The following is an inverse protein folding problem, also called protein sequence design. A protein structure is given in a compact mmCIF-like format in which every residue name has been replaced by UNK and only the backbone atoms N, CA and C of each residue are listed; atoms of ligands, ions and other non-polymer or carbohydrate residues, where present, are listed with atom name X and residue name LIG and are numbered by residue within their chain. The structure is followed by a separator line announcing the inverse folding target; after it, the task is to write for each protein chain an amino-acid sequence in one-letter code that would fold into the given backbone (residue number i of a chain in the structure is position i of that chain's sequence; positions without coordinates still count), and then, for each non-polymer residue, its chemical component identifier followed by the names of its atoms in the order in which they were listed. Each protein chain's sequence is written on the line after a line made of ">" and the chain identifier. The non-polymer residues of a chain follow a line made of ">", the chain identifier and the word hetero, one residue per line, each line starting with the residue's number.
data_IF_942689470489
#
_entry.id   IF_942689470489
#
_cell.length_a   1.000
_cell.length_b   1.000
_cell.length_c   1.000
_cell.angle_alpha   90.00
_cell.angle_beta   90.00
_cell.angle_gamma   90.00
#
_symmetry.space_group_name_H-M   'P 1'
#
loop_
_entity.id
_entity.type
_entity.pdbx_description
1 polymer ?
#
# COMPACT_ATOMS: atom_id res chain seq x y z
N UNK A 1 -46.65 -9.80 -2.10
CA UNK A 1 -45.73 -9.15 -3.04
C UNK A 1 -45.42 -7.38 -3.51
N UNK A 2 -46.04 -7.00 -2.01
CA UNK A 2 -45.38 -5.52 -1.78
C UNK A 2 -44.42 -5.65 -0.39
N UNK A 3 -44.25 -6.66 0.01
CA UNK A 3 -43.41 -6.78 0.88
C UNK A 3 -41.84 -6.61 0.53
N UNK A 4 -41.50 -7.37 -0.66
CA UNK A 4 -40.73 -7.79 -1.58
C UNK A 4 -39.69 -6.64 -1.96
N UNK A 5 -41.08 -5.74 -2.48
CA UNK A 5 -40.51 -4.60 -3.28
C UNK A 5 -39.76 -3.52 -2.16
N UNK A 6 -40.83 -3.22 -1.06
CA UNK A 6 -40.48 -2.06 0.26
C UNK A 6 -38.97 -2.54 0.75
N UNK A 7 -38.53 -3.57 0.86
CA UNK A 7 -37.39 -4.49 1.06
C UNK A 7 -36.25 -4.20 0.16
N UNK A 8 -36.20 -4.58 -1.02
CA UNK A 8 -35.56 -3.93 -2.17
C UNK A 8 -35.34 -2.19 -1.96
N UNK A 9 -36.27 -1.84 -2.47
CA UNK A 9 -36.26 -0.05 -2.19
C UNK A 9 -35.24 0.48 -0.84
N UNK A 10 -35.62 -0.02 0.49
CA UNK A 10 -34.64 -0.06 1.57
C UNK A 10 -33.33 -0.15 1.40
N UNK A 11 -32.82 -1.13 0.91
CA UNK A 11 -31.47 -1.72 0.71
C UNK A 11 -30.97 -1.06 -0.74
N UNK A 12 -31.49 -0.76 -1.17
CA UNK A 12 -31.03 -0.20 -2.22
C UNK A 12 -30.77 1.70 -1.87
N UNK A 13 -31.91 2.01 -1.06
CA UNK A 13 -31.43 3.67 0.06
C UNK A 13 -30.45 3.36 0.29
N UNK A 14 -30.53 2.45 1.25
CA UNK A 14 -29.41 2.15 2.16
C UNK A 14 -27.36 2.00 1.41
N UNK A 15 -27.51 1.27 0.26
CA UNK A 15 -26.64 0.97 -0.17
C UNK A 15 -25.86 2.21 -0.93
N UNK A 16 -27.38 3.14 -1.10
CA UNK A 16 -26.90 4.36 -2.00
C UNK A 16 -26.15 5.30 -1.08
N UNK A 17 -27.06 5.42 0.15
CA UNK A 17 -25.88 6.24 1.22
C UNK A 17 -24.79 6.00 1.84
N UNK A 18 -24.64 4.32 1.43
CA UNK A 18 -23.15 4.18 1.98
C UNK A 18 -22.33 4.46 0.66
N UNK A 19 -22.35 4.39 -0.93
CA UNK A 19 -21.56 4.54 -1.82
C UNK A 19 -21.56 6.07 -1.90
N UNK A 20 -22.71 6.97 -1.52
CA UNK A 20 -22.19 8.64 -1.28
C UNK A 20 -21.25 8.70 0.02
N UNK A 21 -21.36 8.09 1.01
CA UNK A 21 -20.90 8.04 2.01
C UNK A 21 -19.40 8.05 1.94
N UNK A 22 -18.88 7.02 0.94
CA UNK A 22 -17.36 6.49 0.60
C UNK A 22 -17.01 7.72 -0.15
N UNK A 23 -17.61 8.15 -1.15
CA UNK A 23 -17.03 8.95 -2.38
C UNK A 23 -16.66 10.34 -1.66
N UNK A 24 -17.76 10.91 -0.22
CA UNK A 24 -16.37 11.72 0.87
C UNK A 24 -15.78 11.52 1.18
N UNK A 25 -14.88 10.19 1.61
CA UNK A 25 -13.78 9.72 1.88
C UNK A 25 -12.62 9.98 1.08
N UNK A 26 -12.69 9.96 -0.33
CA UNK A 26 -11.91 9.83 -2.03
C UNK A 26 -11.87 11.75 -2.12
N UNK A 27 -12.83 12.64 -1.58
CA UNK A 27 -12.86 13.55 -2.26
C UNK A 27 -12.07 14.73 -1.20
N UNK A 28 -11.69 16.08 -1.73
CA UNK A 28 -10.71 16.68 -1.06
C UNK A 28 -11.78 17.74 -0.91
N UNK A 29 -12.73 17.28 -0.92
CA UNK A 29 -14.12 18.56 -0.10
C UNK A 29 -14.34 18.64 0.66
N UNK A 30 -14.50 19.58 1.94
CA UNK A 30 -14.84 19.99 3.37
C UNK A 30 -13.75 20.10 4.44
N UNK A 31 -13.92 19.89 5.72
CA UNK A 31 -13.09 19.54 6.34
C UNK A 31 -13.40 18.79 7.62
N UNK A 32 -12.38 18.25 8.41
CA UNK A 32 -12.47 16.54 9.34
C UNK A 32 -12.01 17.12 10.52
N UNK A 33 -12.98 16.76 11.55
CA UNK A 33 -12.19 16.87 12.90
C UNK A 33 -11.01 16.19 13.33
N UNK A 34 -10.01 16.54 14.29
CA UNK A 34 -8.85 15.58 14.94
C UNK A 34 -9.02 14.07 15.07
N UNK A 35 -10.15 13.63 15.48
CA UNK A 35 -10.66 12.36 15.74
C UNK A 35 -10.98 11.78 14.11
N UNK A 36 -11.85 11.94 13.56
CA UNK A 36 -11.64 11.50 12.18
C UNK A 36 -10.33 11.61 11.28
N UNK A 37 -9.40 12.51 11.36
CA UNK A 37 -8.75 12.53 10.80
C UNK A 37 -7.15 11.19 11.16
N UNK A 38 -7.79 10.96 12.59
CA UNK A 38 -6.81 9.95 13.55
C UNK A 38 -7.57 8.56 12.71
N UNK A 39 -8.74 8.25 12.59
CA UNK A 39 -9.50 7.28 12.22
C UNK A 39 -9.29 6.77 10.82
N UNK A 40 -9.05 7.91 9.63
CA UNK A 40 -8.44 8.34 8.74
C UNK A 40 -7.12 8.02 8.52
N UNK A 41 -6.20 8.65 8.86
CA UNK A 41 -4.65 7.83 9.18
C UNK A 41 -4.74 6.42 9.59
N UNK A 42 -5.46 5.86 10.23
CA UNK A 42 -5.31 4.61 10.57
C UNK A 42 -5.83 3.83 9.42
N UNK A 43 -7.05 4.11 8.36
CA UNK A 43 -7.23 3.48 7.34
C UNK A 43 -6.38 3.76 6.32
N UNK A 44 -5.48 4.54 5.98
CA UNK A 44 -4.69 4.60 5.14
C UNK A 44 -3.20 2.95 5.54
N UNK A 45 -3.07 3.25 6.67
CA UNK A 45 -2.59 2.03 6.69
C UNK A 45 -2.60 0.76 6.90
N UNK A 46 -4.35 0.66 6.79
CA UNK A 46 -4.71 -0.56 6.25
C UNK A 46 -4.72 -0.88 4.95
N UNK A 47 -5.07 0.29 3.62
CA UNK A 47 -4.81 0.53 2.63
C UNK A 47 -3.09 0.34 2.14
N UNK A 48 -2.30 0.67 3.01
CA UNK A 48 -1.08 0.03 2.76
C UNK A 48 -0.65 -1.55 2.13
N UNK A 49 -1.62 -2.09 2.96
CA UNK A 49 -1.26 -3.57 3.25
C UNK A 49 -0.90 -3.84 1.87
N UNK A 50 -1.90 -4.04 0.92
CA UNK A 50 -1.63 -4.29 -0.55
C UNK A 50 -0.23 -4.12 -1.37
N UNK A 51 0.31 -3.02 -1.19
CA UNK A 51 1.01 -2.91 -1.18
C UNK A 51 2.31 -3.26 -0.40
N UNK A 52 2.39 -3.21 0.59
CA UNK A 52 3.48 -4.27 1.52
C UNK A 52 3.23 -5.63 1.28
N UNK A 53 2.54 -6.11 0.53
CA UNK A 53 2.88 -7.37 0.36
C UNK A 53 3.01 -7.63 -1.09
N UNK A 54 3.15 -7.11 -1.93
CA UNK A 54 3.47 -6.66 -3.63
C UNK A 54 5.24 -6.50 -3.19
N UNK A 55 5.47 -5.59 -2.53
CA UNK A 55 6.84 -5.19 -2.23
C UNK A 55 7.42 -6.50 -1.48
N UNK A 56 6.94 -6.96 -0.74
CA UNK A 56 7.22 -8.20 0.30
C UNK A 56 7.55 -9.38 -0.75
N UNK A 57 6.80 -9.73 -1.62
CA UNK A 57 7.00 -10.83 -2.52
C UNK A 57 8.05 -10.61 -3.77
N UNK A 58 8.01 -9.07 -3.88
CA UNK A 58 8.92 -8.86 -5.41
C UNK A 58 10.25 -9.14 -4.36
N UNK A 59 10.71 -8.84 -3.43
CA UNK A 59 11.82 -8.67 -2.65
C UNK A 59 11.69 -10.08 -1.98
N UNK A 60 11.52 -11.28 -2.17
CA UNK A 60 11.33 -13.05 -1.28
C UNK A 60 11.48 -13.56 -3.37
N UNK A 61 10.97 -12.92 -4.39
CA UNK A 61 11.38 -13.57 -5.87
C UNK A 61 12.62 -13.16 -5.82
N UNK A 62 13.30 -11.71 -5.44
CA UNK A 62 14.74 -11.64 -6.29
C UNK A 62 15.67 -12.43 -4.69
N UNK A 63 15.57 -12.48 -3.77
CA UNK A 63 15.86 -13.09 -2.80
C UNK A 63 16.12 -14.57 -2.96
N UNK A 64 15.09 -15.65 -3.20
CA UNK A 64 15.16 -16.40 -3.51
C UNK A 64 15.82 -17.02 -4.75
N UNK A 65 15.99 -16.22 -5.37
CA UNK A 65 16.94 -16.49 -6.62
C UNK A 65 18.32 -16.32 -6.75
N UNK A 66 18.77 -15.76 -5.58
CA UNK A 66 20.09 -15.97 -5.22
C UNK A 66 19.89 -17.38 -4.11
N UNK A 67 19.23 -17.86 -3.72
CA UNK A 67 19.47 -19.22 -2.55
C UNK A 67 19.00 -20.16 -3.35
N UNK A 68 20.07 -21.10 -3.45
CA UNK A 68 20.33 -22.20 -4.29
C UNK A 68 20.14 -23.22 -3.62
N UNK A 69 19.01 -23.27 -3.16
CA UNK A 69 18.17 -24.80 -1.93
C UNK A 69 17.18 -25.47 -2.41
N UNK A 70 17.04 -26.58 -2.58
CA UNK A 70 16.10 -27.43 -3.24
C UNK A 70 15.22 -27.55 -2.32
N UNK A 71 14.07 -27.17 -2.41
CA UNK A 71 12.15 -26.75 -1.33
C UNK A 71 12.31 -28.17 -1.03
N UNK A 72 12.83 -29.32 -1.27
CA UNK A 72 12.73 -30.92 -0.44
C UNK A 72 13.94 -30.79 0.31
N UNK A 73 14.52 -30.08 0.56
CA UNK A 73 15.88 -29.96 2.10
C UNK A 73 15.72 -28.85 2.83
N UNK A 74 14.34 -28.17 2.79
CA UNK A 74 14.51 -27.18 3.53
C UNK A 74 13.29 -27.42 4.68
N UNK A 75 12.53 -28.83 4.48
CA UNK A 75 11.89 -29.43 5.39
C UNK A 75 12.73 -30.04 6.40
N UNK A 76 12.80 -29.51 7.74
CA UNK A 76 13.85 -29.46 8.87
C UNK A 76 15.32 -28.56 9.08
N UNK A 77 15.29 -27.76 7.98
CA UNK A 77 16.53 -26.71 8.73
C UNK A 77 16.28 -25.96 9.99
N UNK A 78 17.43 -26.55 10.72
CA UNK A 78 17.58 -25.15 11.57
C UNK A 78 17.74 -23.67 11.43
N UNK A 79 17.08 -22.82 12.49
CA UNK A 79 16.94 -21.67 12.41
C UNK A 79 18.06 -20.84 11.88
N UNK A 80 19.54 -21.89 12.66
CA UNK A 80 20.97 -21.24 12.67
C UNK A 80 21.24 -21.37 10.96
N UNK A 81 20.87 -22.50 10.47
CA UNK A 81 21.47 -22.42 8.80
C UNK A 81 20.09 -21.86 8.14
N UNK A 82 19.14 -21.26 7.93
CA UNK A 82 18.18 -20.79 7.82
C UNK A 82 18.82 -18.94 7.91
N UNK A 83 19.41 -18.63 8.84
CA UNK A 83 20.36 -17.86 8.82
C UNK A 83 21.29 -17.28 7.94
N UNK A 84 22.25 -18.07 8.46
CA UNK A 84 23.41 -18.35 7.44
C UNK A 84 23.30 -18.49 5.88
N UNK A 85 22.47 -19.22 5.42
CA UNK A 85 21.77 -19.24 4.22
C UNK A 85 21.04 -17.33 3.14
N UNK A 86 20.35 -16.70 4.24
CA UNK A 86 19.87 -15.45 4.45
C UNK A 86 21.23 -14.32 4.24
N UNK A 87 22.06 -14.45 4.96
CA UNK A 87 23.37 -13.67 5.10
C UNK A 87 24.28 -13.94 3.80
N UNK A 88 24.56 -15.08 3.28
CA UNK A 88 25.02 -15.61 2.42
C UNK A 88 24.35 -14.99 1.03
N UNK A 89 23.08 -15.00 1.06
CA UNK A 89 22.46 -14.19 -0.42
C UNK A 89 22.55 -13.01 -0.18
N UNK A 90 22.06 -12.42 1.10
CA UNK A 90 22.72 -10.90 1.58
C UNK A 90 23.86 -10.07 0.44
N UNK A 91 24.80 -10.99 0.87
CA UNK A 91 26.25 -10.97 0.90
C UNK A 91 26.34 -10.58 -1.21
N UNK A 92 25.84 -12.10 -1.31
CA UNK A 92 26.15 -11.94 -3.16
C UNK A 92 25.14 -10.76 -4.09
N UNK A 93 23.82 -10.63 -3.20
CA UNK A 93 23.33 -9.35 -3.89
C UNK A 93 24.33 -8.54 -3.35
N UNK A 94 25.00 -7.84 -2.26
CA UNK A 94 25.29 -6.57 -2.38
C UNK A 94 26.73 -6.11 -3.12
N UNK A 95 27.43 -8.11 -3.41
CA UNK A 95 28.59 -7.83 -4.06
C UNK A 95 28.24 -7.27 -6.03
N UNK A 96 27.13 -7.96 -6.40
CA UNK A 96 26.81 -7.56 -7.49
C UNK A 96 26.21 -6.23 -7.44
N UNK A 97 25.83 -5.75 -6.49
CA UNK A 97 25.12 -4.25 -6.62
C UNK A 97 26.35 -3.82 -6.50
N UNK A 98 27.41 -4.09 -6.26
CA UNK A 98 28.61 -2.96 -6.05
C UNK A 98 29.26 -3.00 -6.95
N UNK A 99 29.13 -4.00 -8.09
CA UNK A 99 29.74 -4.35 -9.33
C UNK A 99 29.10 -3.98 -10.43
N UNK A 100 28.01 -4.12 -10.54
CA UNK A 100 27.24 -3.26 -11.31
C UNK A 100 26.70 -2.21 -11.81
N UNK A 101 26.69 -1.54 -10.42
CA UNK A 101 25.82 -0.29 -9.59
C UNK A 101 24.51 -0.86 -9.69
N UNK A 102 23.39 0.04 -8.31
CA UNK A 102 22.77 0.02 -8.02
C UNK A 102 20.83 0.05 -9.27
N UNK A 103 21.35 0.82 -10.15
CA UNK A 103 20.48 1.12 -11.33
C UNK A 103 20.39 -0.05 -12.23
N UNK A 104 21.54 -0.29 -12.37
CA UNK A 104 21.53 -1.65 -13.48
C UNK A 104 21.17 -2.78 -13.12
N UNK A 105 21.56 -2.94 -11.83
CA UNK A 105 20.58 -4.39 -10.82
C UNK A 105 19.85 -4.43 -10.94
N UNK A 106 19.23 -3.60 -10.56
CA UNK A 106 17.42 -2.71 -10.34
C UNK A 106 16.91 -3.18 -11.46
N UNK A 107 16.99 -2.74 -12.84
CA UNK A 107 17.02 -3.15 -13.90
C UNK A 107 16.83 -4.39 -14.54
N UNK A 108 17.88 -5.05 -14.26
CA UNK A 108 18.08 -6.59 -14.62
C UNK A 108 17.19 -7.65 -13.25
N UNK A 109 17.11 -7.40 -12.24
CA UNK A 109 16.57 -8.19 -11.34
C UNK A 109 14.81 -7.87 -11.01
N UNK A 110 14.54 -6.78 -11.40
CA UNK A 110 13.45 -6.51 -10.91
C UNK A 110 12.09 -6.59 -12.35
N UNK A 111 11.35 -7.32 -12.74
CA UNK A 111 10.55 -7.35 -13.99
C UNK A 111 9.64 -6.23 -14.16
N UNK A 112 9.20 -5.64 -15.09
CA UNK A 112 8.46 -4.84 -15.64
C UNK A 112 7.14 -4.94 -14.93
N UNK A 113 6.55 -5.69 -14.79
CA UNK A 113 5.42 -6.36 -13.82
C UNK A 113 5.58 -5.52 -12.57
N UNK A 114 6.61 -6.07 -11.41
CA UNK A 114 6.56 -6.03 -10.28
C UNK A 114 6.58 -4.20 -9.93
N UNK A 115 6.89 -3.30 -11.10
CA UNK A 115 7.48 -2.15 -11.14
C UNK A 115 5.50 -1.76 -11.43
N UNK A 116 4.94 -1.94 -12.11
CA UNK A 116 3.45 -2.00 -12.09
C UNK A 116 2.76 -1.95 -11.57
N UNK A 117 2.77 -3.06 -10.22
CA UNK A 117 2.02 -3.45 -9.63
C UNK A 117 2.02 -2.56 -8.53
N UNK A 118 3.60 -2.09 -8.10
CA UNK A 118 4.06 -0.92 -7.52
C UNK A 118 3.43 -0.06 -7.30
N UNK A 119 3.45 0.74 -8.43
CA UNK A 119 2.76 1.54 -8.81
C UNK A 119 1.42 1.79 -8.52
N UNK A 120 0.59 0.83 -9.38
CA UNK A 120 -0.87 1.00 -9.17
C UNK A 120 -1.18 0.45 -7.89
N UNK A 121 -0.99 -0.39 -7.01
CA UNK A 121 -0.89 -0.29 -5.18
C UNK A 121 -0.91 0.79 -4.82
N UNK A 122 0.28 1.59 -5.19
CA UNK A 122 0.57 2.88 -4.22
C UNK A 122 -0.68 4.08 -4.80
N UNK A 123 -1.28 4.18 -5.80
CA UNK A 123 -1.88 4.99 -6.49
C UNK A 123 -3.23 5.30 -5.01
N UNK A 124 -3.90 4.49 -4.20
CA UNK A 124 -4.44 4.49 -3.44
C UNK A 124 -4.10 5.13 -2.10
N UNK A 125 -3.22 4.63 -1.94
CA UNK A 125 -2.36 5.36 -0.79
C UNK A 125 -2.47 6.24 -0.52
N UNK A 126 -1.50 7.18 -1.92
CA UNK A 126 -0.76 8.26 -2.20
C UNK A 126 -2.52 9.12 -1.61
N UNK A 127 -3.53 9.16 -2.80
CA UNK A 127 -4.51 9.81 -3.38
C UNK A 127 -5.44 9.96 -1.24
N UNK A 128 -5.59 9.03 -1.29
CA UNK A 128 -6.53 8.89 0.18
C UNK A 128 -5.50 9.67 1.43
N UNK A 129 -4.34 10.03 1.17
CA UNK A 129 -3.46 10.32 2.06
C UNK A 129 -3.58 11.36 1.61
N UNK A 130 -2.86 11.73 0.31
CA UNK A 130 -2.85 13.38 0.19
C UNK A 130 -4.50 13.99 0.08
N UNK A 131 -5.62 13.39 0.31
CA UNK A 131 -6.83 13.97 0.65
C UNK A 131 -7.25 13.98 1.84
N UNK A 132 -6.40 13.23 2.77
CA UNK A 132 -6.74 13.46 4.38
C UNK A 132 -5.95 14.39 4.98
N UNK A 133 -4.83 14.81 4.41
CA UNK A 133 -3.69 15.75 4.72
C UNK A 133 -4.52 17.12 4.54
N UNK A 134 -4.59 17.34 3.20
CA UNK A 134 -5.52 18.34 2.71
C UNK A 134 -6.66 19.17 3.44
N UNK A 135 -7.93 17.85 3.68
CA UNK A 135 -8.98 18.25 4.35
C UNK A 135 -8.69 18.69 5.79
N UNK A 136 -7.21 18.07 6.76
CA UNK A 136 -7.03 18.53 8.23
C UNK A 136 -6.83 19.98 7.76
N UNK A 137 -5.18 20.48 6.99
CA UNK A 137 -5.11 22.19 6.46
C UNK A 137 -5.88 22.90 6.50
N UNK A 138 -7.21 22.44 5.34
CA UNK A 138 -8.38 23.47 5.09
C UNK A 138 -9.32 23.50 6.32
N UNK A 139 -9.29 22.75 6.91
CA UNK A 139 -9.81 23.33 9.10
C UNK A 139 -9.00 24.27 9.45
N UNK A 140 -7.66 23.52 9.31
CA UNK A 140 -6.62 24.93 10.42
C UNK A 140 -6.57 26.40 9.37
N UNK A 141 -6.74 26.26 8.34
CA UNK A 141 -6.89 27.59 7.60
C UNK A 141 -8.05 27.48 6.80
N UNK A 142 -9.07 27.84 7.67
CA UNK A 142 -10.86 27.90 7.03
C UNK A 142 -10.97 29.13 7.02
N UNK A 143 -10.37 30.41 6.69
CA UNK A 143 -11.20 31.46 5.89
C UNK A 143 -10.31 31.64 4.67
N UNK A 144 -9.08 31.16 4.61
CA UNK A 144 -7.99 30.95 3.48
C UNK A 144 -7.29 29.72 2.87
N UNK A 145 -8.14 29.28 1.98
CA UNK A 145 -7.61 27.70 1.17
C UNK A 145 -6.52 27.82 0.31
N UNK A 146 -6.26 29.03 0.08
CA UNK A 146 -4.79 29.16 -0.63
C UNK A 146 -3.79 29.00 0.26
N UNK A 147 -3.80 29.78 1.44
CA UNK A 147 -3.12 29.13 2.69
C UNK A 147 -2.72 28.03 3.04
N UNK A 148 -3.95 27.08 2.90
CA UNK A 148 -3.93 25.80 3.22
C UNK A 148 -3.57 24.95 2.11
N UNK A 149 -3.37 25.45 0.97
CA UNK A 149 -2.56 24.44 0.05
C UNK A 149 -1.09 24.56 0.02
N UNK A 150 -0.67 26.10 0.23
CA UNK A 150 1.10 26.55 0.55
C UNK A 150 1.34 26.07 1.90
N UNK A 151 0.50 25.48 2.60
CA UNK A 151 1.02 24.71 3.93
C UNK A 151 1.50 23.51 3.95
#
# INVERSE_FOLDING_TARGET
>A
MCFLIDWISTTKKSLIKEIINMKRFFTFSGTISGSTFILRSLFTIVLSIPFIVIVFAMLGTIVFSYIDIDLASAEGMSMAESNAIGEDAGIKIAEEIMKIGPMAWFSQNISEFWIIATIISLIPVIWFGLATYYKRISALFYSNRVKAFNA
#
